data_IF_672710899818
#
_entry.id   IF_672710899818
#
_cell.length_a   1.000
_cell.length_b   1.000
_cell.length_c   1.000
_cell.angle_alpha   90.00
_cell.angle_beta   90.00
_cell.angle_gamma   90.00
#
_symmetry.space_group_name_H-M   'P 1'
#
loop_
_entity.id
_entity.type
_entity.pdbx_description
1 polymer ?
#
# COMPACT_ATOMS: atom_id res chain seq x y z
N UNK A 1 8.01 -25.47 0.43
CA UNK A 1 6.68 -24.99 1.68
C UNK A 1 6.09 -24.00 0.65
N UNK A 2 4.99 -23.72 1.40
CA UNK A 2 4.15 -22.45 0.87
C UNK A 2 4.55 -21.09 1.88
N UNK A 3 4.75 -19.85 1.40
CA UNK A 3 4.92 -18.79 2.47
C UNK A 3 4.05 -18.76 3.66
N UNK A 4 4.26 -18.36 4.99
CA UNK A 4 3.77 -18.23 6.00
C UNK A 4 2.57 -17.24 5.62
N UNK A 5 2.76 -15.89 4.52
CA UNK A 5 1.20 -14.99 4.52
C UNK A 5 0.43 -15.86 3.27
N UNK A 6 0.81 -17.25 2.87
CA UNK A 6 -0.29 -17.79 1.53
C UNK A 6 -1.76 -17.28 2.28
N UNK A 7 -2.55 -17.23 3.36
CA UNK A 7 -3.88 -16.85 3.46
C UNK A 7 -4.17 -15.72 3.38
N UNK A 8 -2.86 -14.63 2.99
CA UNK A 8 -3.44 -13.32 3.25
C UNK A 8 -3.64 -12.97 1.50
N UNK A 9 -4.63 -12.69 1.27
CA UNK A 9 -5.09 -12.38 -0.25
C UNK A 9 -3.86 -11.36 -0.80
N UNK A 10 -4.51 -10.78 -2.24
CA UNK A 10 -3.06 -9.50 -3.00
C UNK A 10 -3.70 -8.18 -2.33
N UNK A 11 -2.42 -7.38 -1.44
CA UNK A 11 -2.81 -6.25 -1.69
C UNK A 11 -3.31 -5.32 -2.75
N UNK A 12 -4.16 -4.35 -2.23
CA UNK A 12 -4.24 -3.40 -3.50
C UNK A 12 -3.76 -2.47 -3.35
N UNK A 13 -3.68 -1.38 -2.14
CA UNK A 13 -3.11 -0.44 -1.75
C UNK A 13 -2.14 -0.83 -0.73
N UNK A 14 -1.27 -0.18 -0.77
CA UNK A 14 0.07 0.05 0.53
C UNK A 14 -0.03 1.34 0.85
N UNK A 15 -0.51 1.93 2.61
CA UNK A 15 -0.61 3.19 2.25
C UNK A 15 0.91 3.44 3.79
N UNK A 16 1.65 3.97 2.91
CA UNK A 16 3.03 4.06 4.35
C UNK A 16 3.37 5.88 4.46
N UNK A 17 3.44 5.83 5.59
CA UNK A 17 3.49 7.13 6.52
C UNK A 17 5.42 7.17 6.50
N UNK A 18 5.57 8.57 6.91
CA UNK A 18 7.27 9.02 7.18
C UNK A 18 8.21 9.44 6.12
N UNK A 19 7.14 9.31 4.59
CA UNK A 19 7.97 10.24 3.03
C UNK A 19 8.96 9.12 2.52
N UNK A 20 8.73 7.86 3.19
CA UNK A 20 10.21 6.91 2.50
C UNK A 20 9.57 5.96 1.28
N UNK A 21 9.96 6.04 0.04
CA UNK A 21 9.39 4.81 -0.97
C UNK A 21 10.14 3.77 -1.12
N UNK A 22 9.97 2.52 0.11
CA UNK A 22 10.50 1.55 -0.16
C UNK A 22 9.17 0.26 0.34
N UNK A 23 9.30 -0.70 0.14
CA UNK A 23 8.40 -2.30 0.73
C UNK A 23 8.73 -2.29 2.11
N UNK A 24 10.46 -2.35 1.86
CA UNK A 24 10.77 -2.61 3.05
C UNK A 24 10.63 -4.05 4.04
N UNK A 25 10.10 -5.12 2.74
CA UNK A 25 10.13 -6.96 2.82
C UNK A 25 8.34 -7.03 3.47
N UNK A 26 7.90 -6.04 3.45
CA UNK A 26 5.96 -6.11 3.62
C UNK A 26 5.48 -6.92 2.53
N UNK A 27 5.19 -8.12 2.88
CA UNK A 27 4.40 -8.67 1.99
C UNK A 27 4.43 -8.97 0.77
N UNK A 28 6.44 -8.87 -0.04
CA UNK A 28 6.29 -8.56 -1.38
C UNK A 28 5.84 -9.61 -2.18
N UNK A 29 5.44 -11.20 -1.95
CA UNK A 29 4.45 -11.61 -2.93
C UNK A 29 3.06 -11.31 -2.87
N UNK A 30 2.31 -11.11 -1.95
CA UNK A 30 0.88 -10.32 -2.01
C UNK A 30 0.52 -8.98 -2.57
N UNK A 31 2.47 -7.84 -2.69
CA UNK A 31 2.23 -6.60 -2.88
C UNK A 31 2.28 -6.81 -4.71
N UNK A 32 2.72 -7.59 -5.27
CA UNK A 32 3.34 -7.30 -6.50
C UNK A 32 2.89 -6.41 -7.36
N UNK A 33 1.48 -6.25 -7.55
CA UNK A 33 0.38 -5.28 -8.32
C UNK A 33 -0.10 -4.29 -7.61
N UNK A 34 0.41 -4.19 -5.99
CA UNK A 34 -0.76 -2.66 -5.09
C UNK A 34 0.02 -1.71 -6.00
N UNK A 35 -0.67 -0.68 -5.72
CA UNK A 35 -0.47 0.97 -5.56
C UNK A 35 0.02 1.11 -4.59
N UNK A 36 1.06 2.51 -4.65
CA UNK A 36 1.62 2.80 -3.37
C UNK A 36 1.60 3.82 -3.32
N UNK A 37 1.25 4.36 -2.62
CA UNK A 37 0.34 6.35 -1.54
C UNK A 37 1.70 6.12 -0.63
N UNK A 38 1.99 7.06 -0.42
CA UNK A 38 3.49 7.80 0.71
C UNK A 38 2.48 9.10 1.31
N UNK A 39 2.68 8.96 2.91
CA UNK A 39 1.97 9.93 3.28
C UNK A 39 3.37 10.28 4.10
N UNK A 40 3.88 12.23 3.98
CA UNK A 40 4.93 12.36 4.34
C UNK A 40 4.96 12.81 6.02
N UNK A 41 4.01 12.86 6.72
CA UNK A 41 3.73 12.85 7.88
C UNK A 41 4.36 11.51 8.42
N UNK A 42 4.39 11.43 9.87
CA UNK A 42 4.91 10.17 10.48
C UNK A 42 3.93 9.62 11.00
N UNK A 43 3.52 8.29 11.25
CA UNK A 43 3.05 7.66 11.85
C UNK A 43 2.38 7.72 12.94
N UNK A 44 3.02 8.51 14.39
CA UNK A 44 2.41 9.27 14.94
C UNK A 44 1.56 10.45 14.76
N UNK A 45 1.53 10.99 13.80
CA UNK A 45 0.66 12.62 13.63
C UNK A 45 -0.67 11.75 12.61
N UNK A 46 -0.70 10.56 12.71
CA UNK A 46 -1.57 10.41 11.88
C UNK A 46 -2.89 10.76 12.14
N UNK A 47 -3.99 10.96 10.97
CA UNK A 47 -5.24 11.72 10.85
C UNK A 47 -5.91 10.91 9.72
N UNK A 48 -7.35 10.65 10.28
CA UNK A 48 -8.26 10.45 8.86
C UNK A 48 -8.03 10.67 7.85
N UNK A 49 -8.04 11.83 7.48
CA UNK A 49 -8.16 12.44 6.42
C UNK A 49 -6.76 11.99 5.14
N UNK A 50 -5.88 11.47 5.94
CA UNK A 50 -4.75 10.84 5.37
C UNK A 50 -4.87 9.66 4.42
N UNK A 51 -6.07 8.38 5.15
CA UNK A 51 -6.67 7.48 4.59
C UNK A 51 -7.78 7.77 3.46
N UNK A 52 -8.59 8.80 3.91
CA UNK A 52 -9.22 9.00 2.88
C UNK A 52 -8.51 9.86 1.83
N UNK A 53 -7.57 10.62 1.71
CA UNK A 53 -6.88 11.13 0.52
C UNK A 53 -6.40 10.17 -0.42
N UNK A 54 -5.77 8.94 0.10
CA UNK A 54 -5.45 8.02 -0.18
C UNK A 54 -6.25 6.64 -0.77
N UNK A 55 -7.59 6.79 -0.44
CA UNK A 55 -8.18 5.90 -1.20
C UNK A 55 -9.11 6.77 -2.01
N UNK A 56 -8.80 8.09 -2.28
CA UNK A 56 -9.52 9.37 -3.18
C UNK A 56 -8.79 9.10 -4.37
N UNK A 57 -7.41 9.18 -3.96
CA UNK A 57 -6.22 9.05 -5.11
C UNK A 57 -6.05 7.56 -5.49
N UNK A 58 -6.43 6.72 -5.04
CA UNK A 58 -6.34 5.01 -5.32
C UNK A 58 -8.34 5.08 -6.24
N UNK A 59 -9.15 5.64 -6.10
CA UNK A 59 -9.78 5.47 -6.68
C UNK A 59 -10.10 5.68 -8.78
N UNK A 60 -9.02 7.10 -8.72
CA UNK A 60 -8.60 7.59 -9.74
C UNK A 60 -7.28 6.91 -10.48
N UNK A 61 -6.78 5.65 -10.00
CA UNK A 61 -5.94 4.97 -10.50
C UNK A 61 -6.11 3.76 -11.80
N UNK A 62 -5.55 3.45 -12.82
CA UNK A 62 -6.21 2.70 -13.41
C UNK A 62 -5.81 1.07 -13.05
N UNK A 63 -6.88 0.17 -13.17
CA UNK A 63 -6.93 -1.01 -12.42
C UNK A 63 -6.53 -2.17 -13.81
N UNK A 64 -4.47 -2.10 -13.82
CA UNK A 64 -3.78 -2.46 -14.75
C UNK A 64 -3.04 -4.10 -14.43
N UNK A 65 -4.30 -5.05 -14.44
CA UNK A 65 -3.64 -6.22 -14.27
C UNK A 65 -2.98 -6.61 -14.73
N UNK A 66 -1.68 -5.89 -15.28
CA UNK A 66 -0.48 -6.55 -16.43
C UNK A 66 0.81 -5.49 -16.56
N UNK A 67 0.33 -4.08 -15.84
CA UNK A 67 0.96 -2.42 -16.63
C UNK A 67 -0.01 -2.00 -17.73
#
# INVERSE_FOLDING_TARGET
ELIHSAPVSRVDLIIRWGGRRRLSGFLPVQSIYADFYVVDAYWPDFKAEHLFDALEWYSKQDITLGG
#
